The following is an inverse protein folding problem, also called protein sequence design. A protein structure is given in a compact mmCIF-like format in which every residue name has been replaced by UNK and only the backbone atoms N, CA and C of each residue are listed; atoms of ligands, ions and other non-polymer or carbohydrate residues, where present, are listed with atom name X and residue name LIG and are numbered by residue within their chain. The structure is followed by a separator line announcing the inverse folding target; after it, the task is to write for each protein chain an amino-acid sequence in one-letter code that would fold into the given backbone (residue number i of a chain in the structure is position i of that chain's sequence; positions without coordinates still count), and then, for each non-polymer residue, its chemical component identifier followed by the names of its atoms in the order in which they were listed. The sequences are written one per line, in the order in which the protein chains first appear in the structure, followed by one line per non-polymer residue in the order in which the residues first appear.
data_IF_304790770290
#
_entry.id   IF_304790770290
#
_cell.length_a   1.000
_cell.length_b   1.000
_cell.length_c   1.000
_cell.angle_alpha   90.00
_cell.angle_beta   90.00
_cell.angle_gamma   90.00
#
_symmetry.space_group_name_H-M   'P 1'
#
loop_
_entity.id
_entity.type
_entity.pdbx_description
1 polymer ?
#
# COMPACT_ATOMS: atom_id res chain seq x y z
N UNK A 1 71.03 14.93 -8.66
CA UNK A 1 70.64 14.47 -9.35
C UNK A 1 69.90 12.99 -9.90
N UNK A 2 69.09 12.94 -10.12
CA UNK A 2 68.50 11.09 -9.56
C UNK A 2 66.87 11.46 -10.64
N UNK A 3 66.94 11.25 -11.92
CA UNK A 3 65.88 11.05 -12.63
C UNK A 3 65.40 9.51 -12.70
N UNK A 4 64.08 9.49 -12.07
CA UNK A 4 63.49 8.33 -12.27
C UNK A 4 62.04 8.48 -13.00
N UNK A 5 62.34 7.55 -14.50
CA UNK A 5 61.63 7.86 -15.00
C UNK A 5 60.62 6.67 -14.63
N UNK A 6 59.13 6.89 -14.61
CA UNK A 6 57.99 5.81 -14.78
C UNK A 6 56.83 5.98 -15.69
N UNK A 7 56.76 5.10 -16.87
CA UNK A 7 56.13 4.38 -17.96
C UNK A 7 54.62 4.56 -17.11
N UNK A 8 53.86 5.20 -18.50
CA UNK A 8 52.50 4.84 -18.48
C UNK A 8 51.89 4.06 -17.65
N UNK A 9 50.12 3.95 -17.44
CA UNK A 9 49.05 3.41 -17.47
C UNK A 9 47.32 4.39 -17.42
N UNK A 10 47.31 4.40 -18.81
CA UNK A 10 45.51 4.90 -18.93
C UNK A 10 44.67 3.33 -18.53
N UNK A 11 43.86 4.41 -17.52
CA UNK A 11 42.37 3.74 -17.01
C UNK A 11 41.26 4.31 -17.17
N UNK A 12 40.92 4.32 -18.27
CA UNK A 12 39.26 4.42 -18.71
C UNK A 12 38.40 3.74 -17.94
N UNK A 13 37.15 4.66 -17.59
CA UNK A 13 36.30 4.48 -16.75
C UNK A 13 35.19 4.72 -16.73
N UNK A 14 34.86 5.46 -17.29
CA UNK A 14 33.13 6.59 -17.07
C UNK A 14 32.32 5.46 -16.63
N UNK A 15 31.63 6.15 -15.32
CA UNK A 15 30.41 5.15 -14.41
C UNK A 15 29.55 6.60 -14.53
N UNK A 16 28.76 6.49 -15.75
CA UNK A 16 27.34 7.34 -15.31
C UNK A 16 26.54 6.61 -14.72
N UNK A 17 26.21 6.46 -13.62
CA UNK A 17 24.90 5.74 -13.03
C UNK A 17 23.93 6.97 -12.45
N UNK A 18 22.93 7.53 -13.90
CA UNK A 18 21.24 8.14 -13.32
C UNK A 18 20.35 6.89 -12.87
N UNK A 19 20.62 6.49 -11.53
CA UNK A 19 19.58 5.49 -10.86
C UNK A 19 18.13 6.19 -10.88
N UNK A 20 17.51 5.86 -11.61
CA UNK A 20 16.04 6.30 -11.79
C UNK A 20 15.44 5.02 -10.36
N UNK A 21 15.51 5.63 -9.50
CA UNK A 21 14.83 5.18 -8.52
C UNK A 21 12.81 4.81 -8.70
N UNK A 22 12.42 3.72 -9.47
CA UNK A 22 11.15 3.59 -9.58
C UNK A 22 10.21 3.45 -7.56
N UNK A 23 9.72 4.10 -7.53
CA UNK A 23 9.42 4.36 -6.37
C UNK A 23 8.10 3.46 -6.42
N UNK A 24 7.47 2.28 -6.98
CA UNK A 24 6.19 2.05 -7.33
C UNK A 24 5.81 0.85 -6.38
N UNK A 25 6.96 0.25 -6.26
CA UNK A 25 6.85 -0.95 -5.39
C UNK A 25 6.48 -1.17 -3.88
N UNK A 26 6.62 0.05 -3.09
CA UNK A 26 7.09 -0.12 -1.30
C UNK A 26 5.41 0.32 -0.77
N UNK A 27 4.70 1.20 -1.42
CA UNK A 27 3.70 1.60 -1.05
C UNK A 27 2.58 0.05 -0.78
N UNK A 28 2.60 -0.86 -1.69
CA UNK A 28 1.31 -1.55 -1.57
C UNK A 28 2.17 -2.76 -0.75
N UNK A 29 3.01 -3.18 0.13
CA UNK A 29 3.72 -4.00 1.36
C UNK A 29 2.98 -3.10 2.15
N UNK A 30 3.02 -2.36 2.42
CA UNK A 30 2.16 -1.50 4.06
C UNK A 30 0.75 -1.77 4.10
N UNK A 31 0.13 -1.36 3.05
CA UNK A 31 -1.27 -1.39 2.61
C UNK A 31 -1.92 -3.06 3.21
N UNK A 32 -0.80 -3.68 2.34
CA UNK A 32 -1.40 -5.39 2.57
C UNK A 32 -1.16 -5.58 4.06
N UNK A 33 0.01 -5.11 4.50
CA UNK A 33 0.35 -5.78 5.79
C UNK A 33 -0.57 -5.38 6.82
N UNK A 34 -1.23 -3.84 6.66
CA UNK A 34 -1.91 -3.51 7.61
C UNK A 34 -3.35 -3.85 7.35
N UNK A 35 -3.75 -4.61 6.02
CA UNK A 35 -5.05 -5.13 5.44
C UNK A 35 -4.78 -6.71 6.24
N UNK A 36 -3.75 -7.18 6.42
CA UNK A 36 -3.73 -8.70 6.99
C UNK A 36 -3.91 -8.33 8.13
N UNK A 37 -3.82 -7.46 9.09
CA UNK A 37 -3.44 -7.21 10.49
C UNK A 37 -5.11 -6.47 10.69
N UNK A 38 -5.51 -5.99 10.46
CA UNK A 38 -6.45 -5.24 10.58
C UNK A 38 -8.19 -5.61 10.10
N UNK A 39 -8.01 -5.56 8.99
CA UNK A 39 -9.22 -6.31 8.21
C UNK A 39 -9.33 -7.72 7.75
N UNK A 40 -8.76 -8.65 7.33
CA UNK A 40 -8.18 -9.85 6.79
C UNK A 40 -9.27 -10.79 7.79
N UNK A 41 -9.25 -10.34 8.93
CA UNK A 41 -9.41 -11.98 9.69
C UNK A 41 -11.30 -11.62 9.64
N UNK A 42 -11.98 -10.97 9.16
CA UNK A 42 -13.11 -10.42 8.81
C UNK A 42 -13.41 -10.35 7.37
N UNK A 43 -12.47 -9.65 6.35
CA UNK A 43 -12.39 -9.97 5.36
C UNK A 43 -11.52 -10.91 4.54
N UNK A 44 -11.39 -11.84 4.74
CA UNK A 44 -10.40 -12.70 3.79
C UNK A 44 -10.72 -12.45 2.63
N UNK A 45 -9.72 -13.04 1.43
CA UNK A 45 -9.98 -13.02 0.22
C UNK A 45 -11.25 -11.38 -0.12
N UNK A 46 -10.90 -10.92 0.55
CA UNK A 46 -12.19 -9.30 0.27
C UNK A 46 -13.39 -10.16 0.13
N UNK A 47 -13.95 -11.47 0.89
CA UNK A 47 -15.42 -11.79 1.13
C UNK A 47 -15.49 -10.47 2.62
N UNK A 48 -16.24 -11.43 2.92
CA UNK A 48 -16.99 -10.90 4.57
C UNK A 48 -17.95 -11.87 5.20
N UNK A 49 -16.91 -12.42 6.48
CA UNK A 49 -17.46 -13.54 7.34
C UNK A 49 -18.42 -13.38 8.33
N UNK A 50 -19.11 -11.72 8.62
CA UNK A 50 -19.81 -11.55 9.48
C UNK A 50 -21.57 -10.73 8.51
N UNK A 51 -21.54 -10.63 7.17
CA UNK A 51 -22.28 -10.25 6.21
C UNK A 51 -21.63 -10.46 4.84
N UNK A 52 -22.64 -11.76 4.09
CA UNK A 52 -21.82 -11.83 3.37
C UNK A 52 -22.13 -11.45 1.77
N UNK A 53 -23.21 -10.30 1.87
CA UNK A 53 -23.39 -9.50 0.92
C UNK A 53 -22.52 -7.98 1.00
N UNK A 54 -22.38 -8.27 1.99
CA UNK A 54 -21.31 -6.89 1.95
C UNK A 54 -19.63 -6.95 2.09
N UNK A 55 -19.29 -7.86 0.92
CA UNK A 55 -17.87 -7.96 0.76
C UNK A 55 -17.16 -6.39 0.48
N UNK A 56 -15.90 -6.71 0.32
CA UNK A 56 -14.59 -5.79 -0.67
C UNK A 56 -14.74 -6.11 -2.03
N UNK A 57 -15.53 -7.00 -2.53
CA UNK A 57 -15.67 -6.90 -4.77
C UNK A 57 -15.87 -5.52 -4.26
N UNK A 58 -15.57 -5.18 -5.89
CA UNK A 58 -16.32 -3.58 -6.52
C UNK A 58 -17.44 -3.30 -6.60
N UNK A 59 -17.59 -4.74 -7.15
CA UNK A 59 -19.25 -4.74 -7.54
C UNK A 59 -20.13 -4.65 -6.03
N UNK A 60 -20.23 -5.00 -5.13
CA UNK A 60 -20.43 -5.10 -3.40
C UNK A 60 -20.26 -3.32 -3.29
N UNK A 61 -19.10 -3.15 -3.21
CA UNK A 61 -18.27 -2.22 -2.43
C UNK A 61 -19.53 -0.79 -3.17
N UNK A 62 -19.04 -1.09 -4.56
CA UNK A 62 -19.72 0.08 -5.29
C UNK A 62 -21.33 0.69 -5.20
N UNK A 63 -22.31 -0.89 -4.98
CA UNK A 63 -23.54 -0.94 -5.02
C UNK A 63 -24.11 -0.55 -3.39
N UNK A 64 -23.13 -0.38 -2.81
CA UNK A 64 -23.10 0.32 -1.04
C UNK A 64 -22.68 1.76 -1.11
N UNK A 65 -22.65 2.43 -2.22
CA UNK A 65 -21.76 3.74 -2.44
C UNK A 65 -20.33 4.10 -2.29
N UNK A 66 -19.30 3.21 -1.75
CA UNK A 66 -18.35 3.11 -1.37
C UNK A 66 -17.49 3.29 -2.42
N UNK A 67 -16.99 3.95 -3.26
CA UNK A 67 -16.14 4.12 -4.26
C UNK A 67 -14.76 4.32 -4.23
N UNK A 68 -14.86 5.19 -3.58
CA UNK A 68 -13.09 6.17 -3.38
C UNK A 68 -12.43 5.70 -2.27
N UNK A 69 -10.78 6.04 -1.99
CA UNK A 69 -10.45 5.68 -0.93
C UNK A 69 -10.63 6.18 0.97
N UNK A 70 -11.21 7.61 0.24
CA UNK A 70 -12.43 8.38 1.13
C UNK A 70 -13.34 7.49 1.96
N UNK A 71 -14.23 7.28 0.77
CA UNK A 71 -15.33 5.99 1.37
C UNK A 71 -15.06 4.95 2.22
N UNK A 72 -14.07 4.49 1.77
CA UNK A 72 -13.39 3.09 2.63
C UNK A 72 -12.71 3.60 4.16
N UNK A 73 -12.53 5.08 4.20
CA UNK A 73 -11.62 5.32 5.40
C UNK A 73 -12.99 5.69 6.50
N UNK A 74 -13.94 6.59 5.75
CA UNK A 74 -15.70 6.78 5.87
C UNK A 74 -16.00 5.74 6.32
N UNK A 75 -15.70 4.60 6.24
CA UNK A 75 -16.04 3.51 6.85
C UNK A 75 -15.43 3.03 8.11
N UNK A 76 -14.23 2.85 8.09
CA UNK A 76 -13.45 2.58 8.86
C UNK A 76 -13.74 3.59 10.32
N UNK A 77 -14.17 4.96 10.20
CA UNK A 77 -14.35 5.45 11.02
C UNK A 77 -15.72 5.45 11.83
N UNK A 78 -16.77 5.40 10.73
CA UNK A 78 -18.30 4.92 11.06
C UNK A 78 -18.70 3.92 10.30
N UNK A 79 -18.15 2.38 10.66
CA UNK A 79 -18.56 1.48 10.31
C UNK A 79 -19.99 1.13 10.46
N UNK A 80 -20.65 -0.03 9.87
CA UNK A 80 -21.74 -0.73 10.14
C UNK A 80 -22.18 -1.32 11.23
N UNK A 81 -22.86 -2.03 11.35
CA UNK A 81 -23.31 -3.15 12.73
C UNK A 81 -22.21 -4.04 12.20
N UNK A 82 -21.34 -4.71 13.66
CA UNK A 82 -21.01 -6.04 13.38
C UNK A 82 -18.81 -5.85 12.94
N UNK A 83 -18.70 -4.75 12.25
CA UNK A 83 -17.56 -4.16 11.94
C UNK A 83 -17.50 -2.95 13.30
N UNK A 84 -15.79 -3.02 13.80
CA UNK A 84 -15.52 -2.67 14.56
C UNK A 84 -15.01 -1.51 14.08
N UNK A 85 -15.01 0.09 14.82
CA UNK A 85 -14.67 1.20 14.54
C UNK A 85 -13.25 1.41 15.07
N UNK A 86 -12.64 1.59 13.60
CA UNK A 86 -11.18 2.66 13.76
C UNK A 86 -11.12 3.75 13.99
N UNK A 87 -10.63 4.13 15.19
CA UNK A 87 -10.25 5.96 14.55
C UNK A 87 -8.77 6.20 14.02
N UNK A 88 -8.48 7.74 14.78
CA UNK A 88 -7.21 7.73 14.26
C UNK A 88 -6.30 7.61 15.29
N UNK A 89 -6.53 6.93 16.37
CA UNK A 89 -5.88 6.75 17.44
C UNK A 89 -4.97 5.23 17.00
N UNK A 90 -6.44 4.37 16.28
CA UNK A 90 -5.57 2.99 16.60
C UNK A 90 -5.27 3.11 14.85
N UNK A 91 -5.81 3.69 13.69
CA UNK A 91 -5.24 3.74 12.55
C UNK A 91 -5.18 5.02 12.30
N UNK A 92 -3.91 5.84 12.00
CA UNK A 92 -3.61 7.09 11.56
C UNK A 92 -4.10 7.14 10.03
N UNK A 93 -4.11 8.48 9.99
CA UNK A 93 -4.97 8.70 8.00
C UNK A 93 -4.30 8.55 7.38
N UNK A 94 -2.95 8.63 7.29
CA UNK A 94 -1.33 7.60 6.43
C UNK A 94 -1.69 6.11 6.40
N UNK A 95 -2.31 5.54 7.15
CA UNK A 95 -2.13 4.20 7.22
C UNK A 95 -3.65 3.30 6.83
N UNK A 96 -4.65 4.25 7.19
CA UNK A 96 -5.99 4.24 6.52
C UNK A 96 -6.29 4.36 4.85
N UNK A 97 -5.24 5.15 4.42
CA UNK A 97 -4.80 5.59 3.07
C UNK A 97 -4.34 4.42 2.60
N UNK A 98 -3.17 3.79 3.19
CA UNK A 98 -2.80 3.03 2.35
C UNK A 98 -3.54 1.85 2.48
N UNK A 99 -4.21 1.33 3.45
CA UNK A 99 -5.34 0.13 3.33
C UNK A 99 -6.38 0.60 2.50
N UNK A 100 -7.19 1.51 2.26
CA UNK A 100 -7.52 2.28 1.02
C UNK A 100 -7.18 1.67 -0.26
N UNK A 101 -5.86 2.35 -0.71
CA UNK A 101 -5.58 1.89 -1.80
C UNK A 101 -5.40 0.47 -2.22
N UNK A 102 -4.88 -0.39 -1.05
CA UNK A 102 -4.55 -1.45 -1.21
C UNK A 102 -6.15 -2.67 -1.61
N UNK A 103 -7.29 -2.16 -0.92
CA UNK A 103 -8.40 -2.50 -1.19
C UNK A 103 -9.09 -1.86 -2.80
N UNK A 104 -9.15 -0.96 -2.93
CA UNK A 104 -8.93 -0.60 -4.30
C UNK A 104 -8.03 -1.42 -4.97
N UNK A 105 -7.18 -1.76 -4.86
CA UNK A 105 -6.17 -1.72 -6.18
C UNK A 105 -6.16 -3.81 -6.07
N UNK A 106 -6.11 -4.56 -5.32
CA UNK A 106 -7.15 -5.92 -4.93
C UNK A 106 -8.19 -6.46 -5.35
N UNK A 107 -8.90 -5.81 -4.92
CA UNK A 107 -10.42 -6.39 -4.85
C UNK A 107 -11.15 -5.82 -6.04
N UNK A 108 -11.41 -6.08 -7.39
CA UNK A 108 -11.71 -5.97 -8.42
C UNK A 108 -13.67 -6.01 -8.22
#
# INVERSE_FOLDING_TARGET
MRKTFILITIFAGAVLIPGIACTEKKETKRGEALFKQYCSPCHTDGGNSVNPKKTLLKKDREANGVKTASDIIGKMRNPGPGMTKFDDKTIPDMDANEIAEYILTTFK
#
